data_IF_615676840549
#
_entry.id   IF_615676840549
#
_cell.length_a   1.000
_cell.length_b   1.000
_cell.length_c   1.000
_cell.angle_alpha   90.00
_cell.angle_beta   90.00
_cell.angle_gamma   90.00
#
_symmetry.space_group_name_H-M   'P 1'
#
loop_
_entity.id
_entity.type
_entity.pdbx_description
1 polymer ?
#
# COMPACT_ATOMS: atom_id res chain seq x y z
N UNK A 1 -16.02 -44.60 30.15
CA UNK A 1 -14.69 -44.14 29.71
C UNK A 1 -15.33 -43.42 28.69
N UNK A 2 -15.64 -41.76 29.13
CA UNK A 2 -15.78 -41.28 28.35
C UNK A 2 -15.28 -40.57 27.40
N UNK A 3 -16.09 -40.76 25.77
CA UNK A 3 -14.86 -40.42 24.79
C UNK A 3 -15.18 -38.68 24.98
N UNK A 4 -13.47 -38.51 24.31
CA UNK A 4 -13.24 -37.13 24.46
C UNK A 4 -14.35 -36.59 23.49
N UNK A 5 -14.81 -35.16 23.94
CA UNK A 5 -15.39 -33.94 23.44
C UNK A 5 -14.81 -33.82 22.61
N UNK A 6 -15.09 -33.19 21.21
CA UNK A 6 -14.17 -33.51 20.01
C UNK A 6 -13.90 -31.91 20.32
N UNK A 7 -12.45 -31.75 20.41
CA UNK A 7 -11.90 -30.48 20.21
C UNK A 7 -12.33 -29.38 19.28
N UNK A 8 -12.69 -27.77 19.52
CA UNK A 8 -13.10 -27.14 18.79
C UNK A 8 -12.24 -26.89 17.77
N UNK A 9 -12.17 -27.25 16.56
CA UNK A 9 -11.12 -27.16 15.29
C UNK A 9 -12.27 -25.55 15.17
N UNK A 10 -12.35 -24.71 15.94
CA UNK A 10 -12.60 -23.24 15.44
C UNK A 10 -11.13 -22.70 15.13
N UNK A 11 -10.95 -22.95 14.11
CA UNK A 11 -9.66 -21.92 13.42
C UNK A 11 -9.62 -20.65 13.77
N UNK A 12 -8.94 -19.98 14.81
CA UNK A 12 -8.76 -18.75 14.47
C UNK A 12 -8.02 -18.23 13.45
N UNK A 13 -9.13 -17.65 12.22
CA UNK A 13 -8.40 -17.19 11.03
C UNK A 13 -7.36 -16.17 11.67
N UNK A 14 -6.17 -17.09 11.30
CA UNK A 14 -5.04 -15.98 11.41
C UNK A 14 -4.96 -15.17 11.20
N UNK A 15 -4.83 -13.97 12.18
CA UNK A 15 -4.97 -12.90 12.20
C UNK A 15 -3.65 -11.92 11.36
N UNK A 16 -3.92 -11.12 9.93
CA UNK A 16 -3.22 -10.83 9.29
C UNK A 16 -2.61 -9.81 9.22
N UNK A 17 -1.77 -9.72 9.28
CA UNK A 17 -0.54 -8.16 9.65
C UNK A 17 -1.14 -6.65 8.85
N UNK A 18 -1.28 -6.49 9.86
CA UNK A 18 -1.78 -5.07 8.53
C UNK A 18 -0.29 -4.53 8.53
N UNK A 19 -0.25 -3.51 7.37
CA UNK A 19 0.79 -2.95 6.84
C UNK A 19 0.62 -1.90 5.83
N UNK A 20 1.00 -0.95 6.09
CA UNK A 20 1.05 0.27 5.66
C UNK A 20 1.88 1.03 4.80
N UNK A 21 1.84 1.38 3.58
CA UNK A 21 2.75 1.55 2.49
C UNK A 21 2.81 3.69 2.79
N UNK A 22 3.88 3.63 2.57
CA UNK A 22 3.36 5.87 2.65
C UNK A 22 4.73 6.07 1.14
N UNK A 23 4.12 6.44 0.50
CA UNK A 23 3.96 6.34 -1.01
C UNK A 23 3.70 5.46 -2.32
N UNK A 24 2.94 5.86 -2.95
CA UNK A 24 2.82 5.11 -4.26
C UNK A 24 3.29 4.90 -5.40
N UNK A 25 4.46 5.40 -5.52
CA UNK A 25 6.01 5.86 -5.90
C UNK A 25 6.04 4.35 -6.59
N UNK A 26 7.15 4.29 -7.54
CA UNK A 26 7.68 2.86 -8.00
C UNK A 26 7.96 1.52 -6.74
N UNK A 27 8.31 2.61 -6.02
CA UNK A 27 9.07 1.37 -4.71
C UNK A 27 7.68 1.06 -3.67
N UNK A 28 6.97 1.94 -3.87
CA UNK A 28 5.34 1.63 -3.02
C UNK A 28 4.61 0.49 -3.71
N UNK A 29 4.46 1.04 -5.16
CA UNK A 29 4.18 0.10 -6.03
C UNK A 29 4.79 -1.29 -5.88
N UNK A 30 5.60 -1.54 -6.09
CA UNK A 30 6.78 -2.89 -6.10
C UNK A 30 6.31 -3.57 -4.42
N UNK A 31 6.55 -2.76 -3.30
CA UNK A 31 6.01 -3.15 -1.87
C UNK A 31 4.67 -3.58 -1.82
N UNK A 32 3.82 -3.13 -2.06
CA UNK A 32 2.00 -3.24 -2.34
C UNK A 32 2.14 -4.88 -3.22
N UNK A 33 2.91 -4.84 -4.27
CA UNK A 33 2.68 -5.64 -5.66
C UNK A 33 3.36 -7.50 -4.34
N UNK A 34 4.30 -7.31 -3.74
CA UNK A 34 5.05 -8.10 -2.98
C UNK A 34 3.65 -8.63 -1.84
N UNK A 35 3.26 -7.74 -1.07
CA UNK A 35 2.32 -7.85 0.05
C UNK A 35 1.25 -8.10 -0.55
N UNK A 36 0.62 -8.19 -1.30
CA UNK A 36 -0.96 -8.02 -2.28
C UNK A 36 -0.64 -9.77 -2.90
N UNK A 37 0.67 -10.71 -3.51
CA UNK A 37 0.84 -11.80 -3.09
C UNK A 37 0.77 -12.74 -2.10
N UNK A 38 0.72 -12.14 -1.26
CA UNK A 38 0.31 -13.06 -0.03
C UNK A 38 -0.63 -12.66 1.19
N UNK A 39 -1.68 -12.09 0.78
CA UNK A 39 -2.90 -11.77 1.38
C UNK A 39 -3.98 -13.19 2.19
N UNK A 40 -3.27 -13.57 2.28
CA UNK A 40 -3.48 -15.01 3.07
C UNK A 40 -3.08 -14.18 5.00
N UNK A 41 -1.68 -13.64 4.33
CA UNK A 41 -0.81 -13.42 6.06
C UNK A 41 -0.78 -11.87 5.70
N UNK A 42 -1.18 -10.69 4.77
CA UNK A 42 -1.11 -9.40 4.89
C UNK A 42 -2.44 -8.59 4.82
N UNK A 43 -2.95 -7.58 4.70
CA UNK A 43 -3.36 -6.80 4.87
C UNK A 43 -3.01 -5.33 4.69
N UNK A 44 -2.31 -4.91 3.73
CA UNK A 44 -1.68 -3.83 3.18
C UNK A 44 -2.67 -2.34 2.79
N UNK A 45 -2.12 -1.82 3.17
CA UNK A 45 -2.54 -0.16 2.90
C UNK A 45 -1.66 0.67 1.86
N UNK A 46 -2.18 1.77 1.30
CA UNK A 46 -0.92 2.75 0.82
C UNK A 46 -1.80 4.07 1.05
N UNK A 47 -0.55 5.08 1.42
CA UNK A 47 -1.33 6.62 1.19
C UNK A 47 0.15 7.33 0.14
N UNK A 48 -0.59 8.04 -0.32
CA UNK A 48 -0.20 8.94 -1.09
C UNK A 48 -0.53 10.16 -1.21
N UNK A 49 0.84 11.15 -1.15
CA UNK A 49 0.19 12.47 -1.25
C UNK A 49 -0.25 12.72 -2.22
N UNK A 50 0.05 12.43 -3.90
CA UNK A 50 -0.55 12.87 -5.06
C UNK A 50 -2.01 12.30 -5.28
N UNK A 51 -2.45 13.00 -6.16
CA UNK A 51 -3.85 12.77 -6.41
C UNK A 51 -3.94 11.36 -7.42
N UNK A 52 -2.32 11.03 -7.89
CA UNK A 52 -2.29 9.77 -8.62
C UNK A 52 -1.08 8.73 -8.20
N UNK A 53 -1.06 7.52 -8.20
CA UNK A 53 -0.11 6.64 -7.98
C UNK A 53 0.57 7.14 -8.88
N UNK A 54 2.74 6.74 -9.25
CA UNK A 54 3.30 6.74 -9.63
C UNK A 54 4.79 7.74 -9.40
N UNK A 55 4.38 8.41 -8.00
CA UNK A 55 5.07 9.13 -7.49
C UNK A 55 6.17 9.48 -8.60
N UNK A 56 7.69 10.33 -8.61
CA UNK A 56 7.93 10.57 -9.51
C UNK A 56 7.76 10.52 -10.92
N UNK A 57 7.09 9.74 -11.63
CA UNK A 57 6.95 9.66 -12.54
C UNK A 57 5.35 10.03 -13.12
N UNK A 58 4.44 10.42 -12.23
CA UNK A 58 3.51 11.45 -12.62
C UNK A 58 3.86 12.76 -13.19
N UNK A 59 4.20 13.31 -14.03
CA UNK A 59 4.05 14.80 -14.44
C UNK A 59 3.29 15.62 -14.19
N UNK A 60 3.81 17.02 -13.37
CA UNK A 60 3.16 17.73 -13.26
C UNK A 60 3.46 19.31 -14.23
N UNK A 61 2.55 20.02 -14.36
CA UNK A 61 2.48 21.21 -15.42
C UNK A 61 2.65 22.60 -14.36
N UNK A 62 2.55 22.57 -12.98
CA UNK A 62 2.86 23.23 -12.27
C UNK A 62 4.28 23.15 -11.51
N UNK A 63 4.78 24.14 -10.57
CA UNK A 63 5.73 23.77 -10.11
C UNK A 63 5.77 24.48 -8.32
N UNK A 64 6.49 24.01 -7.48
CA UNK A 64 6.38 24.80 -5.97
C UNK A 64 5.00 23.75 -5.08
N UNK A 65 3.97 24.62 -4.95
CA UNK A 65 3.03 23.32 -4.55
C UNK A 65 1.91 23.47 -5.01
N UNK A 66 1.00 21.88 -5.01
CA UNK A 66 -0.06 21.74 -5.22
C UNK A 66 -1.55 22.58 -4.88
N UNK A 67 -2.89 21.82 -5.60
CA UNK A 67 -3.88 22.87 -4.98
C UNK A 67 -4.58 22.67 -3.72
N UNK A 68 -3.29 22.04 -2.91
CA UNK A 68 -3.47 21.80 -1.79
C UNK A 68 -2.75 22.76 -0.45
N UNK A 69 -1.58 22.99 -1.43
CA UNK A 69 -0.82 23.64 -0.30
C UNK A 69 0.64 22.48 -0.35
N UNK A 70 0.39 21.75 -0.95
CA UNK A 70 1.95 20.54 -0.46
C UNK A 70 2.63 20.85 -1.47
N UNK A 71 4.14 20.47 -0.67
CA UNK A 71 5.30 20.43 -1.98
C UNK A 71 4.82 19.87 -3.02
N UNK A 72 5.18 19.81 -4.42
CA UNK A 72 5.37 19.12 -5.81
C UNK A 72 6.22 18.24 -5.46
N UNK A 73 5.26 17.16 -5.39
CA UNK A 73 6.77 16.24 -5.74
C UNK A 73 7.24 15.35 -7.47
N UNK A 74 6.40 15.38 -7.74
CA UNK A 74 7.20 14.96 -9.36
C UNK A 74 8.61 16.21 -9.70
N UNK A 75 9.31 15.61 -10.05
CA UNK A 75 10.83 16.04 -10.55
C UNK A 75 10.69 16.20 -12.38
N UNK A 76 9.87 15.40 -12.90
CA UNK A 76 9.73 15.13 -14.24
C UNK A 76 9.46 16.33 -15.06
N UNK A 77 9.93 16.63 -16.54
CA UNK A 77 9.41 17.77 -17.41
C UNK A 77 9.38 17.32 -18.47
N UNK A 78 8.49 18.33 -19.45
CA UNK A 78 8.27 17.82 -20.81
C UNK A 78 9.18 17.31 -21.67
N UNK A 79 8.69 16.23 -22.12
CA UNK A 79 9.82 15.75 -23.23
C UNK A 79 10.81 14.64 -22.59
N UNK A 80 10.74 14.09 -21.40
CA UNK A 80 11.51 13.25 -20.55
C UNK A 80 11.56 12.15 -21.32
#
# INVERSE_FOLDING_TARGET
>A
MESPEPARYEGELEKKIKVCVIGAGAAGLCALKHLSSQLQHFEPAAFEQADRVGGTWVYVDKTGNDDYGNPIHSSMYKNL
#
